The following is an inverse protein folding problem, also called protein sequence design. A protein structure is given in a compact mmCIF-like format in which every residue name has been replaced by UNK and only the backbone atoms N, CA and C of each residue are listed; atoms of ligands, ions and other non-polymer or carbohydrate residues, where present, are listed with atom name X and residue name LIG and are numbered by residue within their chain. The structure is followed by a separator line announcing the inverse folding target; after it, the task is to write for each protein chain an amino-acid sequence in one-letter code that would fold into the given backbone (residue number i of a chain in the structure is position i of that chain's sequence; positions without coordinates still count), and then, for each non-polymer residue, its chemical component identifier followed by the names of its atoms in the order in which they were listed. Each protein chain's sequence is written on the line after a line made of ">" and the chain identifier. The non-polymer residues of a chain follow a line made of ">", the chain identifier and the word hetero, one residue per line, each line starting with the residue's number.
data_IF_156456162499
#
_entry.id   IF_156456162499
#
_cell.length_a   1.000
_cell.length_b   1.000
_cell.length_c   1.000
_cell.angle_alpha   90.00
_cell.angle_beta   90.00
_cell.angle_gamma   90.00
#
_symmetry.space_group_name_H-M   'P 1'
#
loop_
_entity.id
_entity.type
_entity.pdbx_description
1 polymer ?
#
# COMPACT_ATOMS: atom_id res chain seq x y z
N UNK A 1 1.79 6.96 4.56
CA UNK A 1 1.28 8.03 5.46
C UNK A 1 2.56 8.77 6.11
N UNK A 2 2.34 9.91 6.91
CA UNK A 2 3.01 10.31 7.39
C UNK A 2 3.72 9.97 8.84
N UNK A 3 2.87 9.17 9.45
CA UNK A 3 3.43 8.06 10.39
C UNK A 3 4.36 7.13 9.83
N UNK A 4 4.29 7.02 8.72
CA UNK A 4 5.61 5.73 7.91
C UNK A 4 6.26 5.90 7.96
N UNK A 5 6.29 7.42 6.88
CA UNK A 5 7.51 8.15 6.50
C UNK A 5 8.08 8.54 7.72
N UNK A 6 7.77 9.10 8.81
CA UNK A 6 8.82 9.06 10.08
C UNK A 6 9.32 7.86 10.71
N UNK A 7 8.90 6.47 10.63
CA UNK A 7 9.06 5.13 11.17
C UNK A 7 10.35 4.70 10.11
N UNK A 8 10.39 5.18 8.86
CA UNK A 8 11.78 4.87 7.57
C UNK A 8 12.57 6.18 8.32
N UNK A 9 12.29 7.03 8.11
CA UNK A 9 13.15 8.48 8.59
C UNK A 9 14.00 8.15 9.97
N UNK A 10 13.14 7.43 10.67
CA UNK A 10 13.66 7.24 12.46
C UNK A 10 14.61 5.71 12.39
N UNK A 11 14.92 4.95 10.93
CA UNK A 11 14.94 3.38 10.79
C UNK A 11 16.84 4.29 10.04
N UNK A 12 17.98 3.18 10.29
CA UNK A 12 19.32 3.09 9.61
C UNK A 12 18.88 2.52 8.32
N UNK A 13 17.87 3.03 7.69
CA UNK A 13 17.61 2.12 6.06
C UNK A 13 16.34 0.93 6.28
N UNK A 14 15.45 0.98 5.19
CA UNK A 14 14.34 -0.18 5.73
C UNK A 14 14.83 -1.19 5.19
N UNK A 15 15.79 -1.19 3.98
CA UNK A 15 16.58 -2.89 3.41
C UNK A 15 18.09 -2.81 3.60
N UNK A 16 18.55 -1.56 3.43
CA UNK A 16 19.84 -1.27 3.22
C UNK A 16 20.38 -0.03 4.12
N UNK A 17 21.84 -0.10 4.38
CA UNK A 17 22.58 0.85 5.11
C UNK A 17 21.85 2.15 4.07
N UNK A 18 21.72 3.56 5.16
CA UNK A 18 22.16 4.72 4.69
C UNK A 18 23.76 4.91 4.11
N UNK A 19 23.66 5.74 2.79
CA UNK A 19 24.36 6.24 2.34
C UNK A 19 24.33 7.60 2.02
N UNK A 20 24.65 8.34 3.18
CA UNK A 20 24.63 10.13 3.18
C UNK A 20 25.25 10.58 2.27
N UNK A 21 26.44 9.83 1.47
CA UNK A 21 27.28 10.94 0.34
C UNK A 21 25.75 10.95 -1.21
N UNK A 22 25.88 9.48 -1.18
CA UNK A 22 24.50 9.29 -1.84
C UNK A 22 23.30 9.96 -2.12
N UNK A 23 22.74 9.94 -0.92
CA UNK A 23 21.29 10.84 -0.61
C UNK A 23 21.93 12.55 -0.68
N UNK A 24 22.89 13.14 -0.36
CA UNK A 24 22.80 14.47 -0.61
C UNK A 24 22.95 14.45 -2.34
N UNK A 25 23.81 13.34 -3.14
CA UNK A 25 24.16 13.32 -4.26
C UNK A 25 22.79 13.62 -5.26
N UNK A 26 22.00 12.43 -4.74
CA UNK A 26 20.58 12.48 -5.24
C UNK A 26 19.38 13.75 -5.07
N UNK A 27 19.71 14.47 -3.74
CA UNK A 27 19.24 15.57 -3.21
C UNK A 27 19.31 16.35 -4.29
N UNK A 28 20.72 16.83 -4.59
CA UNK A 28 21.54 17.92 -4.90
C UNK A 28 20.93 18.36 -6.25
N UNK A 29 20.60 16.91 -7.07
CA UNK A 29 20.80 17.00 -8.56
C UNK A 29 19.24 17.21 -8.97
N UNK A 30 18.69 16.23 -8.35
CA UNK A 30 16.75 16.52 -8.40
C UNK A 30 16.22 18.38 -7.73
N UNK A 31 17.32 18.98 -6.85
CA UNK A 31 16.92 20.60 -6.79
C UNK A 31 17.71 21.06 -8.04
N UNK A 32 18.69 21.03 -8.16
CA UNK A 32 19.15 21.26 -9.46
C UNK A 32 18.48 21.63 -10.81
N UNK A 33 18.51 20.01 -11.61
CA UNK A 33 17.71 19.74 -12.55
C UNK A 33 16.14 19.58 -12.98
N UNK A 34 15.94 19.62 -11.72
CA UNK A 34 14.42 18.83 -11.30
C UNK A 34 14.10 17.91 -11.25
N UNK A 35 12.46 17.06 -12.05
CA UNK A 35 12.45 15.75 -11.84
C UNK A 35 13.64 15.09 -12.74
N UNK A 36 14.12 13.88 -12.16
CA UNK A 36 14.90 12.93 -12.47
C UNK A 36 14.69 11.87 -12.27
N UNK A 37 15.09 10.50 -13.10
CA UNK A 37 14.73 9.21 -13.26
C UNK A 37 16.20 8.65 -12.80
N UNK A 38 16.46 7.22 -12.19
CA UNK A 38 17.15 6.69 -12.01
C UNK A 38 18.34 6.27 -12.90
N UNK A 39 17.68 6.53 -14.05
CA UNK A 39 18.88 6.34 -15.14
C UNK A 39 19.61 7.78 -15.43
N UNK A 40 19.60 8.93 -15.15
CA UNK A 40 19.81 10.10 -15.22
C UNK A 40 20.84 10.48 -14.15
N UNK A 41 21.37 9.38 -13.39
CA UNK A 41 22.40 9.04 -12.31
C UNK A 41 23.56 8.61 -13.11
N UNK A 42 22.89 7.57 -13.84
CA UNK A 42 24.14 6.10 -14.20
C UNK A 42 24.89 6.76 -15.46
N UNK A 43 24.85 7.96 -15.57
CA UNK A 43 26.68 8.37 -15.96
C UNK A 43 27.95 8.10 -15.99
N UNK A 44 28.41 6.87 -15.21
CA UNK A 44 29.36 6.32 -15.24
C UNK A 44 30.18 6.35 -13.77
N UNK A 45 29.57 6.64 -12.70
CA UNK A 45 30.23 6.53 -11.32
C UNK A 45 29.29 5.52 -10.21
N UNK A 46 28.56 5.24 -10.89
CA UNK A 46 27.70 3.63 -9.01
C UNK A 46 27.29 3.07 -9.53
N UNK A 47 27.73 1.96 -10.20
CA UNK A 47 27.21 0.68 -10.55
C UNK A 47 27.32 0.03 -9.44
N UNK A 48 26.97 0.26 -8.22
CA UNK A 48 26.80 -0.63 -6.49
C UNK A 48 25.56 -1.40 -7.09
N UNK A 49 25.38 -2.64 -7.17
CA UNK A 49 24.66 -3.31 -7.27
C UNK A 49 24.21 -3.67 -5.61
N UNK A 50 23.20 -3.89 -5.31
CA UNK A 50 22.73 -4.68 -4.42
C UNK A 50 21.85 -6.16 -5.17
N UNK A 51 22.45 -7.30 -4.58
CA UNK A 51 21.95 -8.53 -4.92
C UNK A 51 22.91 -9.43 -5.89
N UNK A 52 22.63 -10.98 -5.74
CA UNK A 52 23.16 -11.45 -6.81
C UNK A 52 22.19 -11.54 -8.21
N UNK A 53 23.79 -11.10 -8.99
CA UNK A 53 23.43 -10.72 -10.45
C UNK A 53 22.70 -11.93 -11.39
N UNK A 54 22.56 -13.18 -10.91
CA UNK A 54 22.08 -14.82 -11.43
C UNK A 54 20.46 -14.39 -11.85
N UNK A 55 19.98 -13.69 -10.97
CA UNK A 55 18.58 -13.96 -10.77
C UNK A 55 17.84 -12.77 -11.71
N UNK A 56 18.67 -11.48 -12.54
CA UNK A 56 17.79 -10.33 -13.26
C UNK A 56 17.31 -9.46 -12.43
N UNK A 57 17.04 -9.37 -11.07
CA UNK A 57 16.67 -8.34 -9.92
C UNK A 57 17.23 -7.39 -8.95
N UNK A 58 18.65 -7.35 -9.77
CA UNK A 58 19.33 -6.23 -9.11
C UNK A 58 19.16 -5.07 -9.50
N UNK A 59 18.88 -4.30 -8.13
CA UNK A 59 18.59 -2.80 -8.33
C UNK A 59 19.67 -2.35 -8.09
N UNK A 60 19.97 -0.98 -8.61
CA UNK A 60 21.56 0.18 -8.92
C UNK A 60 21.29 0.76 -7.33
N UNK A 61 21.93 1.14 -6.11
CA UNK A 61 22.51 1.89 -5.23
C UNK A 61 21.71 2.99 -5.25
N UNK A 62 21.83 3.95 -6.66
CA UNK A 62 21.24 4.74 -6.88
C UNK A 62 19.79 4.78 -6.50
N UNK A 63 18.99 3.33 -7.26
CA UNK A 63 17.78 3.31 -7.39
C UNK A 63 17.18 2.99 -5.96
N UNK A 64 17.40 2.26 -5.30
CA UNK A 64 17.47 2.22 -3.72
C UNK A 64 17.39 4.08 -2.98
N UNK A 65 18.58 4.04 -3.42
CA UNK A 65 18.31 5.64 -2.39
C UNK A 65 16.82 6.35 -2.68
N UNK A 66 16.94 6.77 -4.14
CA UNK A 66 15.83 7.30 -4.50
C UNK A 66 14.38 7.00 -4.20
N UNK A 67 14.12 5.14 -4.03
CA UNK A 67 13.04 4.69 -3.12
C UNK A 67 13.15 4.84 -1.57
N UNK A 68 14.29 5.16 -1.17
CA UNK A 68 14.33 5.19 0.30
C UNK A 68 13.36 7.07 0.64
N UNK A 69 14.59 7.52 -0.26
CA UNK A 69 13.66 9.10 0.45
C UNK A 69 12.28 9.18 -0.35
N UNK A 70 11.99 8.95 -1.07
CA UNK A 70 10.35 8.31 -1.60
C UNK A 70 9.88 7.90 -0.10
N UNK A 71 10.40 6.76 0.08
CA UNK A 71 9.25 6.06 1.31
C UNK A 71 9.87 7.17 2.89
N UNK A 72 10.87 7.94 2.82
CA UNK A 72 11.10 9.16 3.96
C UNK A 72 9.87 10.16 3.75
N UNK A 73 9.86 10.09 2.38
CA UNK A 73 8.29 11.54 1.91
C UNK A 73 9.65 12.73 1.83
N UNK A 74 11.13 12.59 1.49
CA UNK A 74 11.72 13.43 1.15
C UNK A 74 11.55 13.53 -0.69
N UNK A 75 11.03 12.36 -1.57
CA UNK A 75 10.90 12.41 -2.49
C UNK A 75 9.54 11.85 -3.03
N UNK A 76 9.11 12.35 -3.82
CA UNK A 76 7.67 12.34 -4.33
C UNK A 76 7.62 10.99 -6.15
N UNK A 77 6.58 10.49 -6.09
CA UNK A 77 6.79 10.21 -7.66
C UNK A 77 5.35 11.40 -8.53
N UNK A 78 6.81 12.03 -9.36
CA UNK A 78 6.04 13.33 -10.29
C UNK A 78 5.82 12.49 -11.32
N UNK A 79 6.50 11.65 -11.85
CA UNK A 79 5.77 10.92 -13.08
C UNK A 79 6.03 9.31 -13.39
N UNK A 80 5.93 8.64 -14.32
CA UNK A 80 6.36 8.08 -14.76
C UNK A 80 6.53 7.99 -16.57
N UNK A 81 7.73 6.92 -16.91
CA UNK A 81 8.41 7.12 -18.00
C UNK A 81 8.46 5.48 -18.56
N UNK A 82 6.95 4.91 -19.12
CA UNK A 82 7.01 3.60 -18.78
C UNK A 82 6.68 3.13 -17.85
N UNK A 83 8.20 1.67 -17.14
CA UNK A 83 8.15 1.19 -15.62
C UNK A 83 9.11 2.19 -14.67
N UNK A 84 9.36 3.57 -15.35
CA UNK A 84 11.25 3.92 -14.80
C UNK A 84 10.10 5.10 -13.91
N UNK A 85 10.25 5.17 -12.35
CA UNK A 85 9.29 6.71 -11.50
C UNK A 85 10.42 7.53 -12.18
N UNK A 86 9.52 8.94 -12.26
CA UNK A 86 10.37 10.24 -12.32
C UNK A 86 10.29 10.81 -10.86
N UNK A 87 11.25 11.05 -10.03
CA UNK A 87 10.83 11.43 -8.79
C UNK A 87 11.56 12.99 -8.69
N UNK A 88 11.24 13.49 -8.00
CA UNK A 88 11.01 15.19 -7.51
C UNK A 88 10.68 15.27 -5.79
N UNK A 89 11.10 16.94 -5.70
CA UNK A 89 10.88 16.79 -4.14
C UNK A 89 9.22 16.95 -3.74
N UNK A 90 9.27 16.51 -2.56
CA UNK A 90 8.04 16.61 -2.30
C UNK A 90 7.06 17.82 -2.17
N UNK A 91 7.64 18.78 -1.86
CA UNK A 91 6.92 20.46 -1.44
C UNK A 91 6.68 20.82 -3.44
N UNK A 92 7.27 20.39 -4.16
CA UNK A 92 7.30 20.60 -5.93
C UNK A 92 5.87 19.83 -6.62
N UNK A 93 6.30 18.69 -5.56
CA UNK A 93 5.06 17.65 -6.07
C UNK A 93 3.67 17.19 -5.63
N UNK A 94 3.32 18.21 -4.01
CA UNK A 94 2.27 18.19 -3.47
C UNK A 94 1.98 19.30 -4.05
N UNK A 95 0.76 19.79 -4.11
CA UNK A 95 -0.19 20.80 -4.02
C UNK A 95 -0.03 22.13 -3.17
N UNK A 96 0.38 23.37 -2.88
CA UNK A 96 0.37 23.90 -1.84
C UNK A 96 -0.65 23.92 -0.47
N UNK A 97 -1.74 23.67 -0.58
CA UNK A 97 -2.41 23.41 0.22
C UNK A 97 -3.06 22.16 0.83
N UNK A 98 -2.11 21.39 0.81
CA UNK A 98 -1.61 19.78 1.32
C UNK A 98 -1.42 20.51 2.70
N UNK A 99 -2.00 19.46 3.51
CA UNK A 99 -1.88 19.90 4.89
C UNK A 99 -0.79 18.26 5.22
N UNK A 100 0.37 18.63 5.48
CA UNK A 100 1.23 17.89 5.86
C UNK A 100 1.78 18.05 7.21
N UNK A 101 1.04 18.17 7.96
CA UNK A 101 1.20 17.89 9.29
C UNK A 101 0.72 16.96 9.90
N UNK A 102 1.83 15.94 10.87
CA UNK A 102 1.81 14.53 11.34
C UNK A 102 -0.18 14.63 12.56
N UNK A 103 -0.44 13.44 11.89
CA UNK A 103 -1.99 13.40 12.08
C UNK A 103 -1.87 12.67 13.72
N UNK A 104 -2.31 12.96 14.98
CA UNK A 104 -2.61 12.44 16.07
C UNK A 104 -2.93 11.48 15.70
N UNK A 105 -2.63 10.26 17.11
CA UNK A 105 -2.88 8.52 16.84
C UNK A 105 -4.28 8.40 16.34
N UNK A 106 -5.44 9.31 17.33
CA UNK A 106 -6.84 8.85 16.26
C UNK A 106 -7.10 9.34 15.14
N UNK A 107 -7.11 10.33 14.67
CA UNK A 107 -6.86 10.57 13.23
C UNK A 107 -6.49 9.77 12.86
N UNK A 108 -5.33 9.17 12.15
CA UNK A 108 -4.61 8.21 11.78
C UNK A 108 -5.46 7.00 12.01
N UNK A 109 -6.29 6.34 13.25
CA UNK A 109 -6.77 5.58 13.06
C UNK A 109 -8.05 5.36 12.33
N UNK A 110 -8.47 6.66 12.54
CA UNK A 110 -10.12 7.18 11.84
C UNK A 110 -9.98 7.04 10.64
N UNK A 111 -8.76 7.60 10.01
CA UNK A 111 -8.25 7.54 8.58
C UNK A 111 -7.78 6.16 7.81
N UNK A 112 -7.45 5.17 8.72
CA UNK A 112 -7.24 4.03 8.47
C UNK A 112 -8.39 2.75 8.36
N UNK A 113 -9.46 2.91 9.34
CA UNK A 113 -10.96 2.55 8.85
C UNK A 113 -11.33 2.73 7.85
N UNK A 114 -11.71 4.01 7.68
CA UNK A 114 -12.57 4.78 6.57
C UNK A 114 -11.88 4.64 5.23
N UNK A 115 -10.95 4.64 4.99
CA UNK A 115 -10.15 3.95 3.81
C UNK A 115 -10.47 2.82 3.39
N UNK A 116 -10.30 1.48 4.60
CA UNK A 116 -10.21 0.13 4.39
C UNK A 116 -11.39 -0.01 4.12
N UNK A 117 -12.53 0.59 4.88
CA UNK A 117 -13.87 0.09 4.20
C UNK A 117 -14.44 0.83 3.32
N UNK A 118 -13.60 2.22 2.88
CA UNK A 118 -14.28 2.88 1.60
C UNK A 118 -13.38 2.02 0.12
N UNK A 119 -12.38 1.19 0.05
CA UNK A 119 -11.94 0.49 -0.48
C UNK A 119 -12.36 -1.07 -0.67
N UNK A 120 -13.12 -1.91 0.22
CA UNK A 120 -13.70 -2.86 0.66
C UNK A 120 -14.76 -3.04 0.62
N UNK A 121 -15.67 -2.01 0.88
CA UNK A 121 -17.05 -1.78 0.87
C UNK A 121 -17.43 -2.57 2.97
N UNK A 122 -17.26 -3.21 2.99
CA UNK A 122 -17.58 -4.06 4.13
C UNK A 122 -15.88 -5.00 4.90
N UNK A 123 -15.69 -4.46 6.28
CA UNK A 123 -14.91 -5.53 6.68
C UNK A 123 -15.30 -5.72 8.62
N UNK A 124 -14.57 -7.03 8.74
CA UNK A 124 -14.37 -7.08 10.37
C UNK A 124 -13.12 -6.29 10.75
N UNK A 125 -13.44 -6.80 12.34
CA UNK A 125 -12.69 -5.31 12.86
C UNK A 125 -11.17 -6.02 12.64
N UNK A 126 -10.46 -7.41 12.65
CA UNK A 126 -9.30 -7.85 12.40
C UNK A 126 -8.63 -7.62 11.10
N UNK A 127 -9.74 -7.20 10.25
CA UNK A 127 -9.50 -7.09 8.71
C UNK A 127 -8.23 -5.44 8.29
N UNK A 128 -9.27 -4.35 9.43
CA UNK A 128 -8.98 -3.28 9.37
C UNK A 128 -7.15 -3.53 9.52
N UNK A 129 -6.66 -2.46 8.89
CA UNK A 129 -5.08 -2.16 9.26
C UNK A 129 -4.41 -3.30 8.83
N UNK A 130 -4.81 -3.85 7.97
CA UNK A 130 -4.02 -4.80 7.07
C UNK A 130 -2.16 -4.37 7.08
N UNK A 131 -1.67 -5.39 7.89
CA UNK A 131 -0.36 -4.99 7.56
C UNK A 131 0.38 -4.38 8.88
N UNK A 132 -0.74 -3.59 9.70
CA UNK A 132 -0.38 -2.01 10.15
C UNK A 132 -0.37 -2.68 11.33
N UNK A 133 1.00 -2.67 12.42
CA UNK A 133 1.21 -3.05 13.52
C UNK A 133 1.22 -2.33 14.92
N UNK A 134 0.15 -2.78 15.87
CA UNK A 134 0.23 -2.05 16.70
C UNK A 134 -0.98 -1.22 16.40
N UNK A 135 -2.05 -1.68 16.19
CA UNK A 135 -3.30 -1.10 16.07
C UNK A 135 -4.38 -1.28 16.28
N UNK A 136 -4.51 -2.53 16.44
CA UNK A 136 -5.65 -3.67 16.98
C UNK A 136 -6.72 -2.94 18.14
N UNK A 137 -6.17 -2.28 19.00
CA UNK A 137 -6.83 -2.29 19.79
C UNK A 137 -7.69 -0.56 19.90
N UNK A 138 -6.89 0.33 19.68
CA UNK A 138 -7.34 1.74 19.12
C UNK A 138 -8.12 1.37 17.63
N UNK A 139 -8.31 0.51 16.68
CA UNK A 139 -9.39 0.05 16.18
C UNK A 139 -10.50 -0.36 16.19
N UNK A 140 -10.40 -1.35 17.32
CA UNK A 140 -11.53 -1.98 18.19
C UNK A 140 -12.33 -0.52 18.69
N UNK A 141 -11.71 0.14 19.26
CA UNK A 141 -12.18 1.31 20.29
C UNK A 141 -12.94 1.98 19.19
N UNK A 142 -12.14 2.54 18.21
CA UNK A 142 -12.71 3.85 17.29
C UNK A 142 -13.45 3.35 16.27
N UNK A 143 -14.18 2.10 16.29
CA UNK A 143 -15.49 1.20 15.22
C UNK A 143 -16.36 1.62 16.41
N UNK A 144 -16.09 0.98 18.14
CA UNK A 144 -17.43 1.30 18.71
C UNK A 144 -17.75 2.92 18.45
N UNK A 145 -16.86 3.69 18.99
CA UNK A 145 -17.60 5.14 19.29
C UNK A 145 -17.78 5.50 17.58
N UNK A 146 -17.03 5.07 16.04
CA UNK A 146 -17.94 5.79 14.83
C UNK A 146 -19.29 4.80 14.86
N UNK A 147 -19.63 3.68 15.24
CA UNK A 147 -21.25 3.22 15.39
C UNK A 147 -21.70 3.71 16.20
N UNK A 148 -21.46 4.07 17.39
CA UNK A 148 -22.39 5.23 18.47
C UNK A 148 -22.48 6.29 17.86
N UNK A 149 -21.55 7.08 16.88
CA UNK A 149 -21.67 8.01 16.32
C UNK A 149 -22.82 8.09 15.16
N UNK A 150 -23.23 6.81 14.54
CA UNK A 150 -23.86 6.52 13.18
C UNK A 150 -23.44 6.90 12.62
N UNK A 151 -21.74 6.97 12.41
CA UNK A 151 -20.96 6.73 10.86
C UNK A 151 -20.49 5.57 10.76
N UNK A 152 -20.44 4.51 11.22
CA UNK A 152 -20.71 3.26 11.06
C UNK A 152 -21.53 2.86 11.67
N UNK A 153 -21.94 1.36 10.60
CA UNK A 153 -23.19 0.39 10.95
C UNK A 153 -22.58 -0.78 11.21
N UNK A 154 -23.17 -1.62 12.28
CA UNK A 154 -22.72 -2.92 12.14
C UNK A 154 -23.76 -3.80 10.95
N UNK A 155 -23.13 -4.90 10.40
CA UNK A 155 -23.50 -5.82 9.42
C UNK A 155 -23.49 -7.12 10.21
N UNK A 156 -24.59 -8.12 9.86
CA UNK A 156 -24.15 -8.89 9.93
C UNK A 156 -24.27 -10.07 8.51
N UNK A 157 -23.46 -11.13 8.29
CA UNK A 157 -23.11 -11.35 6.98
C UNK A 157 -23.73 -13.21 6.98
N UNK A 158 -24.26 -13.48 6.39
CA UNK A 158 -24.99 -14.78 6.39
C UNK A 158 -24.01 -15.78 6.83
N UNK A 159 -23.83 -16.93 7.59
CA UNK A 159 -22.33 -17.49 7.97
C UNK A 159 -21.57 -17.13 8.89
N UNK A 160 -21.47 -16.23 8.96
CA UNK A 160 -20.33 -15.64 9.58
C UNK A 160 -20.87 -15.01 11.10
N UNK A 161 -19.78 -15.38 12.49
CA UNK A 161 -20.29 -14.72 13.79
C UNK A 161 -19.67 -13.51 14.13
N UNK A 162 -18.85 -12.95 13.25
CA UNK A 162 -18.52 -11.81 13.82
C UNK A 162 -19.01 -10.81 12.69
N UNK A 163 -19.31 -9.37 13.55
CA UNK A 163 -19.96 -8.05 12.76
C UNK A 163 -19.27 -7.64 11.85
N UNK A 164 -19.89 -7.29 10.90
CA UNK A 164 -18.92 -6.50 10.14
C UNK A 164 -19.30 -4.98 10.21
N UNK A 165 -18.34 -4.06 9.94
CA UNK A 165 -18.69 -2.84 9.73
C UNK A 165 -18.67 -1.89 8.30
N UNK A 166 -19.99 -1.47 7.78
CA UNK A 166 -19.75 -0.54 7.14
C UNK A 166 -20.13 1.00 7.37
N UNK A 167 -19.81 1.54 6.25
CA UNK A 167 -20.23 3.00 5.88
C UNK A 167 -22.20 2.66 5.93
N UNK A 168 -23.21 3.67 6.12
CA UNK A 168 -24.41 3.55 6.09
C UNK A 168 -24.85 3.27 4.54
N UNK A 169 -24.40 4.60 3.79
CA UNK A 169 -24.48 4.47 2.54
C UNK A 169 -24.08 2.92 1.73
N UNK A 170 -23.45 1.96 2.30
CA UNK A 170 -23.41 0.48 1.78
C UNK A 170 -24.92 -0.24 1.65
N UNK A 171 -25.86 0.42 2.25
CA UNK A 171 -27.20 -0.31 2.41
C UNK A 171 -27.64 0.12 0.76
N UNK A 172 -28.05 1.80 0.88
CA UNK A 172 -28.48 2.25 -0.43
C UNK A 172 -27.73 1.98 -1.60
N UNK A 173 -26.54 1.25 -1.61
CA UNK A 173 -25.71 0.56 -2.42
C UNK A 173 -26.18 -0.81 -2.86
N UNK A 174 -26.87 -1.44 -1.98
CA UNK A 174 -27.10 -3.08 -2.41
C UNK A 174 -28.80 -2.95 -2.70
N UNK A 175 -29.21 -1.77 -2.80
CA UNK A 175 -30.82 -1.98 -2.95
C UNK A 175 -31.08 -1.52 -4.56
N UNK A 176 -29.71 -0.88 -4.69
CA UNK A 176 -29.74 -0.20 -6.35
C UNK A 176 -28.62 -1.17 -7.26
N UNK A 177 -28.40 -2.70 -6.23
CA UNK A 177 -26.85 -3.35 -6.77
C UNK A 177 -27.66 -3.72 -7.94
N UNK A 178 -27.34 -3.90 -9.57
CA UNK A 178 -27.47 -4.89 -10.60
C UNK A 178 -27.20 -6.10 -9.99
N UNK A 179 -28.45 -7.03 -10.66
CA UNK A 179 -28.07 -8.27 -10.25
C UNK A 179 -28.07 -9.07 -11.67
N UNK A 180 -27.31 -8.33 -12.88
CA UNK A 180 -26.29 -9.03 -13.68
C UNK A 180 -25.25 -9.55 -13.29
N UNK A 181 -25.23 -10.76 -14.30
CA UNK A 181 -23.95 -11.90 -13.84
C UNK A 181 -23.10 -10.92 -14.50
N UNK A 182 -21.67 -10.46 -13.89
CA UNK A 182 -20.35 -10.21 -14.87
C UNK A 182 -19.29 -10.86 -14.53
N UNK A 183 -18.43 -11.05 -15.41
CA UNK A 183 -17.23 -11.92 -14.98
C UNK A 183 -16.22 -10.74 -14.91
N UNK A 184 -15.63 -10.81 -13.74
CA UNK A 184 -13.96 -10.10 -13.62
C UNK A 184 -12.89 -10.90 -13.54
N UNK A 185 -11.76 -10.30 -13.99
CA UNK A 185 -10.74 -11.20 -13.90
C UNK A 185 -9.94 -10.21 -12.99
N UNK A 186 -9.27 -10.82 -11.82
CA UNK A 186 -8.87 -9.57 -11.02
C UNK A 186 -7.26 -10.27 -10.69
N UNK A 187 -6.41 -9.04 -10.41
CA UNK A 187 -5.09 -8.86 -10.16
C UNK A 187 -4.72 -9.91 -8.98
N UNK A 188 -3.88 -11.04 -8.94
CA UNK A 188 -3.25 -11.32 -7.83
C UNK A 188 -2.79 -10.49 -6.32
N UNK A 189 -3.08 -9.08 -6.74
CA UNK A 189 -2.64 -8.45 -6.04
C UNK A 189 -4.19 -7.71 -5.81
N UNK A 190 -4.84 -7.35 -6.48
CA UNK A 190 -6.15 -7.01 -5.73
C UNK A 190 -6.53 -6.97 -4.35
N UNK A 191 -7.07 -6.05 -3.61
CA UNK A 191 -7.49 -5.65 -2.79
C UNK A 191 -8.73 -6.43 -2.07
N UNK A 192 -9.05 -7.57 -2.63
CA UNK A 192 -10.33 -8.47 -2.99
C UNK A 192 -9.55 -9.80 -2.49
N UNK A 193 -8.36 -9.58 -2.96
CA UNK A 193 -7.81 -11.34 -3.16
C UNK A 193 -6.55 -11.44 -2.24
N UNK A 194 -5.81 -10.44 -2.06
CA UNK A 194 -4.83 -10.57 -1.21
C UNK A 194 -4.93 -10.38 0.69
N UNK A 195 -6.25 -10.49 0.93
CA UNK A 195 -6.55 -11.06 2.36
C UNK A 195 -7.83 -12.26 1.56
N UNK A 196 -6.48 -13.51 1.55
CA UNK A 196 -7.21 -14.67 1.09
C UNK A 196 -8.27 -15.18 2.13
N UNK A 197 -8.09 -15.11 3.41
CA UNK A 197 -8.75 -15.61 4.56
C UNK A 197 -10.22 -15.18 4.29
N UNK A 198 -10.57 -13.71 3.92
CA UNK A 198 -11.59 -12.87 3.66
C UNK A 198 -12.86 -13.55 2.34
N UNK A 199 -11.53 -13.83 1.60
CA UNK A 199 -12.18 -14.07 -0.03
C UNK A 199 -12.66 -15.63 0.21
N UNK A 200 -12.41 -16.60 0.97
CA UNK A 200 -12.66 -18.42 1.33
C UNK A 200 -14.10 -17.57 2.21
N UNK A 201 -14.27 -17.04 3.13
CA UNK A 201 -15.07 -16.38 4.22
C UNK A 201 -16.12 -15.62 3.92
N UNK A 202 -16.06 -15.45 2.48
CA UNK A 202 -17.05 -14.17 2.13
C UNK A 202 -18.11 -14.59 0.79
N UNK A 203 -16.89 -15.20 -0.10
CA UNK A 203 -17.25 -15.97 -1.51
C UNK A 203 -16.77 -17.60 -1.68
N UNK A 204 -16.77 -18.33 -0.49
CA UNK A 204 -16.01 -19.78 -0.83
C UNK A 204 -15.22 -19.78 -1.99
N UNK A 205 -14.12 -18.91 -1.89
CA UNK A 205 -13.49 -18.97 -3.06
C UNK A 205 -12.13 -18.96 -2.60
N UNK A 206 -11.07 -19.92 -3.02
CA UNK A 206 -9.64 -20.12 -2.48
C UNK A 206 -8.61 -19.73 -3.55
N UNK A 207 -7.81 -18.80 -3.28
CA UNK A 207 -6.72 -18.59 -4.32
C UNK A 207 -5.27 -18.72 -3.23
N UNK A 208 -4.48 -18.69 -4.70
CA UNK A 208 -2.93 -19.01 -4.29
C UNK A 208 -2.69 -18.76 -5.30
N UNK A 209 -1.61 -17.16 -5.15
CA UNK A 209 -0.44 -17.41 -6.26
C UNK A 209 0.76 -18.09 -6.20
N UNK A 210 0.48 -18.81 -7.13
CA UNK A 210 1.61 -20.21 -7.25
C UNK A 210 2.81 -19.91 -8.23
N UNK A 211 3.25 -18.63 -8.31
CA UNK A 211 4.88 -18.09 -9.23
C UNK A 211 5.86 -18.57 -7.32
N UNK A 212 5.34 -18.45 -6.59
CA UNK A 212 5.94 -19.07 -5.28
C UNK A 212 5.86 -20.46 -4.50
N UNK A 213 5.25 -21.18 -5.33
CA UNK A 213 4.79 -22.97 -5.37
C UNK A 213 5.88 -24.02 -6.12
N UNK A 214 6.44 -24.72 -5.89
CA UNK A 214 7.39 -25.77 -6.61
C UNK A 214 6.26 -26.23 -7.75
N UNK A 215 6.91 -26.38 -9.19
CA UNK A 215 6.41 -26.93 -10.04
C UNK A 215 5.38 -27.91 -10.07
N UNK A 216 5.91 -28.86 -9.58
CA UNK A 216 5.43 -29.86 -8.89
C UNK A 216 3.93 -29.95 -8.61
N UNK A 217 4.04 -29.32 -7.19
CA UNK A 217 2.62 -28.84 -7.01
C UNK A 217 1.99 -27.42 -6.82
N UNK A 218 2.01 -26.88 -7.88
CA UNK A 218 1.10 -26.41 -8.87
C UNK A 218 -0.12 -26.84 -9.26
N UNK A 219 -1.32 -26.09 -9.08
CA UNK A 219 -2.75 -26.42 -9.65
C UNK A 219 -3.36 -25.95 -10.54
N UNK A 220 -3.08 -24.52 -10.41
CA UNK A 220 -3.47 -23.76 -11.72
C UNK A 220 -2.27 -23.47 -12.73
N UNK A 221 -1.31 -23.07 -12.29
CA UNK A 221 0.26 -22.53 -12.77
C UNK A 221 0.82 -21.44 -12.19
N UNK A 222 1.78 -21.52 -13.25
CA UNK A 222 3.02 -20.13 -12.29
C UNK A 222 1.85 -19.14 -12.18
N UNK A 223 1.06 -18.33 -12.87
CA UNK A 223 0.76 -16.74 -12.58
C UNK A 223 -0.86 -16.74 -12.97
N UNK A 224 -1.28 -17.59 -12.13
CA UNK A 224 -2.48 -17.49 -12.85
C UNK A 224 -3.78 -16.28 -12.01
N UNK A 225 -4.62 -15.47 -12.45
CA UNK A 225 -5.84 -14.73 -12.34
C UNK A 225 -6.94 -14.85 -11.70
N UNK A 226 -7.37 -15.17 -10.68
CA UNK A 226 -8.29 -15.45 -10.04
C UNK A 226 -10.05 -14.47 -10.84
#
# INVERSE_FOLDING_TARGET
>A
TIPRQEEVRASDGMWHHRNPGLIKYALDRIRAEGPLMSRDFDKGKLKLYFGNNKEGWSASAISHTLFQLFMEGELMVAGRKGFQKIYDLTERALPADVDTRRPNREEYIRFLIERDIRAHGLLKAGEIGYLIKNSAADINRRLVQMVEAGELIQLKVEGQEAPYYAFPSALEKLENLSRERRIRILSPFDNLVIQRRRLEELFGFSYTLECYVPKDKRKVGYFSLP
#
